data_IF_410071997851
#
_entry.id   IF_410071997851
#
_cell.length_a   1.000
_cell.length_b   1.000
_cell.length_c   1.000
_cell.angle_alpha   90.00
_cell.angle_beta   90.00
_cell.angle_gamma   90.00
#
_symmetry.space_group_name_H-M   'P 1'
#
loop_
_entity.id
_entity.type
_entity.pdbx_description
1 polymer ?
#
# COMPACT_ATOMS: atom_id res chain seq x y z
N UNK A 1 -9.85 0.00 -21.43
CA UNK A 1 -9.50 0.63 -19.70
C UNK A 1 -9.24 1.99 -20.38
N UNK A 2 -9.58 2.88 -19.15
CA UNK A 2 -9.62 4.41 -19.38
C UNK A 2 -8.46 4.59 -18.87
N UNK A 3 -7.69 5.66 -19.29
CA UNK A 3 -6.45 6.14 -18.88
C UNK A 3 -6.01 6.55 -17.55
N UNK A 4 -7.46 7.32 -16.92
CA UNK A 4 -7.68 7.07 -15.71
C UNK A 4 -7.35 6.03 -14.78
N UNK A 5 -8.36 5.10 -15.32
CA UNK A 5 -7.73 4.08 -14.14
C UNK A 5 -6.76 3.09 -14.35
N UNK A 6 -5.78 3.00 -15.54
CA UNK A 6 -4.90 2.50 -15.66
C UNK A 6 -3.76 3.19 -15.00
N UNK A 7 -3.99 5.30 -14.76
CA UNK A 7 -2.87 5.95 -14.08
C UNK A 7 -3.72 5.46 -12.44
N UNK A 8 -4.56 5.41 -12.04
CA UNK A 8 -5.01 4.41 -10.22
C UNK A 8 -4.40 3.80 -10.16
N UNK A 9 -4.34 2.50 -11.07
CA UNK A 9 -3.83 0.93 -10.72
C UNK A 9 -2.14 1.20 -10.50
N UNK A 10 -1.68 2.21 -11.49
CA UNK A 10 -0.23 2.21 -11.75
C UNK A 10 0.13 2.90 -10.15
N UNK A 11 -0.35 4.06 -10.10
CA UNK A 11 0.58 5.11 -8.75
C UNK A 11 -0.27 4.07 -7.38
N UNK A 12 -1.11 3.42 -7.31
CA UNK A 12 -1.21 2.66 -6.30
C UNK A 12 -0.32 1.22 -6.36
N UNK A 13 -0.24 0.47 -7.22
CA UNK A 13 0.89 -0.39 -7.58
C UNK A 13 2.24 0.23 -6.87
N UNK A 14 2.79 1.43 -7.04
CA UNK A 14 3.91 2.09 -6.54
C UNK A 14 3.73 2.90 -5.60
N UNK A 15 3.21 3.13 -5.57
CA UNK A 15 3.00 3.31 -3.58
C UNK A 15 2.73 1.94 -2.83
N UNK A 16 2.12 0.97 -3.30
CA UNK A 16 2.40 -0.86 -2.73
C UNK A 16 4.05 -0.72 -2.25
N UNK A 17 4.56 -1.02 -3.57
CA UNK A 17 5.93 -1.36 -3.40
C UNK A 17 6.84 -0.43 -3.01
N UNK A 18 6.59 0.68 -2.42
CA UNK A 18 7.46 1.80 -2.00
C UNK A 18 6.79 1.81 -0.79
N UNK A 19 5.53 1.22 -0.16
CA UNK A 19 5.31 1.17 1.39
C UNK A 19 6.07 0.16 1.69
N UNK A 20 6.26 -1.39 1.03
CA UNK A 20 6.86 -2.50 1.32
C UNK A 20 8.63 -2.19 1.56
N UNK A 21 8.61 -1.85 0.58
CA UNK A 21 10.39 -1.18 0.44
C UNK A 21 10.63 -0.46 2.00
N UNK A 22 9.95 0.75 2.50
CA UNK A 22 10.42 1.21 3.55
C UNK A 22 9.82 0.37 4.62
N UNK A 23 8.98 -0.82 4.78
CA UNK A 23 8.99 -1.58 6.12
C UNK A 23 10.25 -2.42 6.03
N UNK A 24 10.42 -3.18 4.80
CA UNK A 24 12.29 -3.82 5.12
C UNK A 24 13.01 -2.86 5.26
N UNK A 25 13.47 -1.60 4.32
CA UNK A 25 14.91 -0.51 5.29
C UNK A 25 14.53 -0.20 7.02
N UNK A 26 12.94 -0.21 7.44
CA UNK A 26 12.57 -0.11 8.79
C UNK A 26 13.53 -1.60 9.38
N UNK A 27 13.35 -2.39 9.11
CA UNK A 27 13.70 -3.92 9.50
C UNK A 27 14.84 -4.13 9.47
N UNK A 28 16.07 -3.65 8.58
CA UNK A 28 17.19 -3.67 8.58
C UNK A 28 17.51 -2.86 9.37
N UNK A 29 16.96 -1.59 10.32
CA UNK A 29 17.69 -0.69 11.06
C UNK A 29 18.22 -1.54 12.29
N UNK A 30 19.38 -1.38 12.39
CA UNK A 30 20.57 -1.98 13.58
C UNK A 30 20.04 -1.14 14.67
N UNK A 31 18.99 -0.32 15.32
CA UNK A 31 18.80 0.52 16.04
C UNK A 31 17.14 -0.26 16.52
N UNK A 32 16.36 -1.50 16.40
CA UNK A 32 15.10 -1.99 16.06
C UNK A 32 15.12 -3.44 16.78
N UNK A 33 14.56 -3.97 17.93
CA UNK A 33 14.70 -4.99 18.84
C UNK A 33 12.94 -5.88 18.03
N UNK A 34 13.16 -7.29 17.80
CA UNK A 34 12.23 -7.93 16.85
C UNK A 34 10.77 -7.56 17.95
N UNK A 35 10.61 -6.85 18.66
CA UNK A 35 9.31 -6.37 19.08
C UNK A 35 9.03 -4.82 18.61
N UNK A 36 9.85 -4.06 18.53
CA UNK A 36 9.44 -3.04 17.86
C UNK A 36 9.16 -2.58 16.55
N UNK A 37 9.45 -4.09 15.88
CA UNK A 37 9.27 -4.39 13.99
C UNK A 37 7.87 -4.64 14.10
N UNK A 38 7.00 -4.78 15.16
CA UNK A 38 5.57 -5.35 14.94
C UNK A 38 4.75 -4.42 14.68
N UNK A 39 4.43 -3.08 15.87
CA UNK A 39 3.77 -1.95 14.99
C UNK A 39 4.19 -1.62 14.00
N UNK A 40 5.11 -2.14 13.55
CA UNK A 40 5.33 -1.11 12.01
C UNK A 40 4.98 -2.59 10.81
N UNK A 41 5.26 -3.64 11.03
CA UNK A 41 3.94 -3.96 9.95
C UNK A 41 2.60 -4.27 10.34
N UNK A 42 1.53 -3.60 11.51
CA UNK A 42 0.75 -3.56 11.58
C UNK A 42 0.33 -2.26 11.07
N UNK A 43 0.64 -1.12 10.79
CA UNK A 43 0.51 0.27 10.28
C UNK A 43 0.72 -0.20 8.76
N UNK A 44 1.86 -0.71 8.30
CA UNK A 44 2.02 -0.85 7.05
C UNK A 44 1.06 -1.71 6.52
N UNK A 45 0.44 -2.69 6.87
CA UNK A 45 -0.05 -3.90 6.59
C UNK A 45 -1.90 -3.18 6.31
N UNK A 46 -1.76 -2.49 7.75
CA UNK A 46 -3.20 -1.75 7.40
C UNK A 46 -3.15 -0.48 6.64
N UNK A 47 -2.13 -0.03 6.37
CA UNK A 47 -2.30 1.36 5.05
C UNK A 47 -2.56 0.48 3.81
N UNK A 48 -1.85 -0.42 3.64
CA UNK A 48 -2.47 -0.95 2.10
C UNK A 48 -3.44 -2.00 1.90
N UNK A 49 -4.00 -2.21 3.29
CA UNK A 49 -5.42 -2.86 3.19
C UNK A 49 -6.34 -1.54 2.49
N UNK A 50 -6.29 -0.54 3.41
CA UNK A 50 -7.17 0.65 3.07
C UNK A 50 -6.89 1.34 1.50
N UNK A 51 -5.34 1.45 1.12
CA UNK A 51 -5.40 1.62 0.11
C UNK A 51 -5.78 0.95 -1.81
N UNK A 52 -5.78 -0.73 -1.10
CA UNK A 52 -6.66 -1.77 -1.84
C UNK A 52 -7.84 -1.57 -1.92
N UNK A 53 -8.76 -1.21 -0.70
CA UNK A 53 -10.38 -1.02 -0.82
C UNK A 53 -10.61 0.34 -1.40
N UNK A 54 -9.99 0.95 -1.63
CA UNK A 54 -10.08 2.68 -2.26
C UNK A 54 -9.55 2.20 -3.37
N UNK A 55 -9.21 1.36 -3.76
CA UNK A 55 -8.74 1.08 -5.45
C UNK A 55 -9.96 0.30 -6.08
N UNK A 56 -10.29 -1.02 -5.29
CA UNK A 56 -11.34 -1.38 -5.55
C UNK A 56 -12.76 -0.72 -5.79
N UNK A 57 -13.41 0.00 -4.75
CA UNK A 57 -14.19 1.04 -4.65
C UNK A 57 -14.22 2.17 -6.09
N UNK A 58 -13.17 2.68 -6.18
CA UNK A 58 -13.00 3.49 -7.54
C UNK A 58 -13.12 2.72 -9.02
N UNK A 59 -12.79 1.09 -8.28
CA UNK A 59 -13.06 0.74 -10.04
C UNK A 59 -14.58 0.25 -10.10
N UNK A 60 -15.15 -0.19 -8.74
CA UNK A 60 -16.09 -0.44 -8.50
C UNK A 60 -17.67 0.83 -9.41
N UNK A 61 -17.16 1.90 -8.52
CA UNK A 61 -18.20 3.21 -9.05
C UNK A 61 -17.79 3.60 -10.50
N UNK A 62 -16.81 3.31 -11.01
CA UNK A 62 -16.74 3.70 -12.76
C UNK A 62 -16.98 2.62 -13.84
N UNK A 63 -17.34 1.42 -12.94
CA UNK A 63 -17.87 0.02 -13.62
C UNK A 63 -18.75 0.34 -13.95
N UNK A 64 -20.02 1.49 -13.64
CA UNK A 64 -21.30 1.48 -14.23
C UNK A 64 -21.56 2.70 -15.32
N UNK A 65 -20.39 3.35 -15.63
CA UNK A 65 -19.67 3.99 -16.71
C UNK A 65 -19.27 3.22 -17.92
#
# INVERSE_FOLDING_TARGET
MNLNKLAATLGTLCAAVFLIGLAATLTKSRLIGFYDILPVYIIIGSALVMMFVELKTYFDDHKDQ
#
